data_IF_012053891687
#
_entry.id   IF_012053891687
#
_cell.length_a   1.000
_cell.length_b   1.000
_cell.length_c   1.000
_cell.angle_alpha   90.00
_cell.angle_beta   90.00
_cell.angle_gamma   90.00
#
_symmetry.space_group_name_H-M   'P 1'
#
loop_
_entity.id
_entity.type
_entity.pdbx_description
1 polymer ?
#
# COMPACT_ATOMS: atom_id res chain seq x y z
N UNK A 1 -3.93 2.67 -3.83
CA UNK A 1 -2.48 2.17 -5.38
C UNK A 1 -3.24 0.76 -5.39
N UNK A 2 -3.25 0.46 -6.81
CA UNK A 2 -4.62 -0.60 -7.01
C UNK A 2 -3.19 -1.01 -8.15
N UNK A 3 -3.39 -2.76 -7.65
CA UNK A 3 -2.24 -3.58 -8.47
C UNK A 3 -2.94 -4.91 -9.24
N UNK A 4 -2.07 -5.38 -10.43
CA UNK A 4 -2.11 -6.70 -10.97
C UNK A 4 -1.28 -7.59 -10.18
N UNK A 5 -1.65 -8.39 -10.06
CA UNK A 5 -0.49 -10.07 -9.28
C UNK A 5 -0.75 -10.61 -10.26
N UNK A 6 0.44 -10.78 -10.39
CA UNK A 6 1.05 -12.05 -11.38
C UNK A 6 -0.08 -13.50 -11.02
N UNK A 7 -0.27 -14.53 -11.62
CA UNK A 7 -0.81 -15.71 -11.64
C UNK A 7 -0.46 -16.55 -10.29
N UNK A 8 -1.55 -16.55 -9.62
CA UNK A 8 -0.79 -17.80 -8.36
C UNK A 8 -0.21 -16.66 -7.38
N UNK A 9 0.04 -15.50 -7.87
CA UNK A 9 1.15 -14.96 -6.68
C UNK A 9 0.55 -14.45 -5.18
N UNK A 10 -0.94 -14.62 -5.41
CA UNK A 10 -1.73 -13.98 -4.10
C UNK A 10 -1.15 -14.19 -2.85
N UNK A 11 -0.96 -15.54 -2.38
CA UNK A 11 -0.32 -15.65 -1.02
C UNK A 11 1.24 -14.98 -0.76
N UNK A 12 2.00 -15.10 -1.44
CA UNK A 12 3.25 -14.14 -2.06
C UNK A 12 3.15 -13.07 -1.87
N UNK A 13 2.18 -12.32 -2.51
CA UNK A 13 1.66 -11.25 -2.32
C UNK A 13 1.83 -10.88 -0.37
N UNK A 14 0.52 -11.32 0.02
CA UNK A 14 0.65 -11.06 1.41
C UNK A 14 1.38 -11.13 2.00
N UNK A 15 2.21 -12.23 1.85
CA UNK A 15 3.65 -12.65 2.72
C UNK A 15 4.88 -11.64 2.62
N UNK A 16 4.47 -10.81 0.57
CA UNK A 16 5.67 -9.77 0.91
C UNK A 16 5.23 -8.25 1.34
N UNK A 17 3.88 -8.48 1.69
CA UNK A 17 3.35 -6.78 2.21
C UNK A 17 3.32 -7.38 3.48
N UNK A 18 2.98 -8.69 4.65
CA UNK A 18 3.33 -8.13 5.78
C UNK A 18 5.15 -8.09 6.06
N UNK A 19 5.79 -8.26 5.48
CA UNK A 19 7.30 -8.97 5.53
C UNK A 19 8.19 -7.58 5.41
N UNK A 20 7.80 -7.31 3.97
CA UNK A 20 8.76 -6.05 3.71
C UNK A 20 7.89 -5.19 3.39
N UNK A 21 6.61 -4.35 3.08
CA UNK A 21 6.13 -3.22 2.69
C UNK A 21 6.02 -2.54 3.96
N UNK A 22 4.97 -3.59 4.89
CA UNK A 22 4.65 -2.59 6.27
C UNK A 22 5.53 -2.41 7.04
N UNK A 23 6.74 -2.87 7.06
CA UNK A 23 7.94 -2.64 8.16
C UNK A 23 8.76 -1.42 6.88
N UNK A 24 8.94 -1.39 5.75
CA UNK A 24 9.14 0.25 5.09
C UNK A 24 8.22 1.58 5.40
N UNK A 25 6.75 1.07 5.55
CA UNK A 25 5.73 2.58 5.44
C UNK A 25 5.84 2.92 7.08
N UNK A 26 6.00 1.67 8.11
CA UNK A 26 6.02 1.75 9.31
C UNK A 26 7.55 3.16 10.01
N UNK A 27 8.64 3.06 8.94
CA UNK A 27 9.52 3.80 9.01
C UNK A 27 9.36 5.31 9.18
N UNK A 28 8.39 5.30 7.93
CA UNK A 28 8.50 6.44 7.08
C UNK A 28 7.58 7.40 8.28
N UNK A 29 7.75 8.80 8.43
CA UNK A 29 7.69 10.08 8.73
C UNK A 29 5.96 9.99 8.58
N UNK A 30 4.85 10.24 9.96
CA UNK A 30 3.79 10.57 9.60
C UNK A 30 3.32 9.55 8.59
N UNK A 31 3.39 8.04 8.53
CA UNK A 31 2.85 7.02 8.23
C UNK A 31 1.73 6.55 9.52
N UNK A 32 0.35 6.04 9.42
CA UNK A 32 -0.51 5.76 10.33
C UNK A 32 -0.95 4.30 10.40
N UNK A 33 -1.70 4.02 9.45
CA UNK A 33 -2.02 2.60 8.96
C UNK A 33 -1.78 2.20 7.44
N UNK A 34 -2.21 0.73 7.13
CA UNK A 34 -2.57 0.17 5.77
C UNK A 34 -3.75 -0.72 5.70
N UNK A 35 -4.53 -0.47 4.52
CA UNK A 35 -5.82 -1.39 4.57
C UNK A 35 -5.12 -1.98 2.80
N UNK A 36 -5.16 -3.30 3.09
CA UNK A 36 -4.46 -4.11 1.63
C UNK A 36 -5.67 -4.84 1.83
N UNK A 37 -6.05 -4.93 0.69
CA UNK A 37 -7.12 -6.37 -0.29
C UNK A 37 -6.80 -6.76 -1.12
N UNK A 38 -7.15 -8.60 -0.94
CA UNK A 38 -6.71 -8.92 -2.87
C UNK A 38 -8.35 -9.43 -3.33
N UNK A 39 -8.53 -9.39 -4.41
CA UNK A 39 -9.70 -9.92 -5.01
C UNK A 39 -10.12 -11.11 -4.85
N UNK A 40 -10.90 -11.58 -4.90
CA UNK A 40 -11.76 -12.96 -4.77
C UNK A 40 -10.85 -13.99 -6.06
N UNK A 41 -10.64 -13.41 -7.02
CA UNK A 41 -10.24 -13.91 -7.88
C UNK A 41 -8.38 -14.14 -7.88
N UNK A 42 -7.97 -13.73 -6.94
CA UNK A 42 -6.33 -13.54 -6.71
C UNK A 42 -5.53 -12.55 -7.65
N UNK A 43 -5.94 -12.32 -8.31
CA UNK A 43 -5.32 -11.30 -9.73
C UNK A 43 -4.82 -9.63 -9.72
N UNK A 44 -5.62 -9.50 -8.85
CA UNK A 44 -6.14 -7.84 -8.32
C UNK A 44 -5.99 -7.53 -7.01
N UNK A 45 -5.07 -6.80 -6.26
CA UNK A 45 -5.36 -6.32 -5.06
C UNK A 45 -4.89 -4.51 -5.18
N UNK A 46 -5.69 -4.22 -3.85
CA UNK A 46 -5.05 -2.96 -3.84
C UNK A 46 -4.89 -3.02 -2.27
N UNK A 47 -3.70 -1.51 -2.15
CA UNK A 47 -3.55 -1.29 -1.13
C UNK A 47 -3.80 0.70 -0.42
N UNK A 48 -4.20 0.81 0.34
CA UNK A 48 -4.60 2.25 1.01
C UNK A 48 -3.68 2.54 2.43
N UNK A 49 -3.09 3.44 1.72
CA UNK A 49 -2.01 3.93 4.04
C UNK A 49 -2.50 5.48 3.88
N UNK A 50 -2.34 5.64 4.90
CA UNK A 50 -2.67 6.17 6.08
C UNK A 50 -1.47 6.93 6.02
N UNK A 51 -1.98 8.76 6.32
CA UNK A 51 -0.89 9.13 6.80
C UNK A 51 -1.21 10.55 7.30
N UNK A 52 -1.00 11.21 8.58
CA UNK A 52 -0.74 12.63 9.56
C UNK A 52 -1.56 13.57 8.56
N UNK A 53 -0.64 13.54 7.37
CA UNK A 53 -0.42 14.59 6.64
C UNK A 53 -0.23 14.65 5.47
N UNK A 54 -0.51 15.51 4.67
CA UNK A 54 0.06 15.29 3.01
C UNK A 54 1.12 15.38 2.57
N UNK A 55 1.89 16.46 3.33
CA UNK A 55 3.15 16.62 3.58
C UNK A 55 4.06 15.18 3.63
N UNK A 56 3.49 14.28 4.23
CA UNK A 56 4.19 13.02 5.05
C UNK A 56 4.40 12.11 3.95
N UNK A 57 3.24 12.18 3.17
CA UNK A 57 2.57 11.33 1.81
C UNK A 57 3.51 11.79 0.71
N UNK A 58 3.55 12.61 0.60
CA UNK A 58 4.32 13.32 -0.58
C UNK A 58 5.73 13.28 -0.61
N UNK A 59 6.14 13.40 1.11
CA UNK A 59 7.81 12.53 1.08
C UNK A 59 7.93 11.74 1.11
N UNK A 60 7.13 10.56 1.44
CA UNK A 60 7.31 9.30 1.15
C UNK A 60 7.33 8.94 -0.25
N UNK A 61 6.13 9.48 -1.44
CA UNK A 61 6.40 9.38 -2.78
C UNK A 61 7.54 9.26 -3.08
N UNK A 62 8.48 10.34 -2.85
CA UNK A 62 10.08 10.71 -3.72
C UNK A 62 10.59 9.99 -3.19
N UNK A 63 10.69 9.57 -1.69
CA UNK A 63 12.12 9.38 -0.97
C UNK A 63 12.47 7.69 -0.90
N UNK A 64 11.38 7.12 -0.35
CA UNK A 64 11.26 5.80 0.06
C UNK A 64 9.88 5.06 -0.90
N UNK A 65 9.59 5.44 -1.92
CA UNK A 65 8.09 4.67 -2.86
C UNK A 65 8.67 3.53 -3.72
N UNK A 66 10.05 3.89 -4.23
CA UNK A 66 10.76 3.10 -4.97
C UNK A 66 11.16 2.08 -3.80
N UNK A 67 11.28 1.48 -2.57
CA UNK A 67 12.11 0.39 -2.25
C UNK A 67 10.78 -0.76 -1.81
N UNK A 68 9.24 0.02 -2.19
CA UNK A 68 8.05 -0.75 -2.12
C UNK A 68 8.13 -1.22 -3.53
N UNK A 69 8.24 -0.61 -4.34
CA UNK A 69 8.07 -0.62 -5.97
C UNK A 69 8.84 -2.22 -6.10
N UNK A 70 10.18 -2.11 -5.59
CA UNK A 70 11.34 -3.40 -5.84
C UNK A 70 10.95 -4.30 -5.04
N UNK A 71 9.95 -4.24 -4.18
CA UNK A 71 9.23 -5.13 -3.20
C UNK A 71 8.56 -5.97 -3.87
N UNK A 72 7.60 -5.04 -4.56
CA UNK A 72 6.23 -5.70 -5.23
C UNK A 72 6.57 -6.22 -6.62
N UNK A 73 7.79 -5.69 -7.39
CA UNK A 73 8.19 -6.02 -8.32
C UNK A 73 8.24 -8.15 -8.80
N UNK A 74 8.51 -8.89 -7.76
CA UNK A 74 8.51 -10.03 -7.84
C UNK A 74 7.14 -10.68 -8.08
N UNK A 75 6.33 -10.18 -7.36
CA UNK A 75 4.70 -10.41 -7.57
C UNK A 75 3.45 -9.88 -7.74
N UNK A 76 3.89 -8.30 -8.87
CA UNK A 76 3.44 -8.03 -9.84
C UNK A 76 3.78 -7.96 -11.18
N UNK A 77 2.55 -8.05 -12.24
CA UNK A 77 2.66 -8.02 -13.21
C UNK A 77 2.40 -6.75 -14.45
N UNK A 78 1.58 -5.65 -13.56
CA UNK A 78 1.36 -4.31 -14.36
C UNK A 78 1.80 -2.87 -13.64
N UNK A 79 1.26 -2.06 -14.12
CA UNK A 79 2.03 -0.55 -13.73
C UNK A 79 1.10 -0.23 -12.11
N UNK A 80 1.61 -0.17 -11.05
CA UNK A 80 1.24 0.12 -9.97
C UNK A 80 0.38 1.46 -9.90
N UNK A 81 -1.18 1.82 -9.68
CA UNK A 81 -1.65 3.40 -10.11
C UNK A 81 -1.96 3.85 -8.53
N UNK A 82 -1.47 4.76 -8.48
CA UNK A 82 -1.30 5.83 -7.22
C UNK A 82 -1.98 6.66 -7.17
N UNK A 83 -3.71 6.79 -6.64
CA UNK A 83 -4.08 8.22 -6.24
C UNK A 83 -3.72 8.25 -4.27
N UNK A 84 -3.84 9.64 -4.34
CA UNK A 84 -4.31 10.21 -2.93
C UNK A 84 -5.56 11.25 -3.19
N UNK A 85 -6.37 11.29 -1.66
CA UNK A 85 -7.47 11.62 -1.63
C UNK A 85 -7.39 11.49 0.53
N UNK A 86 -8.33 12.86 0.70
CA UNK A 86 -8.74 12.83 1.97
C UNK A 86 -9.74 11.91 2.59
N UNK A 87 -9.46 11.65 3.93
CA UNK A 87 -10.47 10.62 4.20
C UNK A 87 -11.71 11.49 5.11
N UNK A 88 -12.93 11.27 4.18
CA UNK A 88 -14.00 12.10 4.67
C UNK A 88 -14.90 11.37 5.68
N UNK A 89 -15.17 9.88 5.70
CA UNK A 89 -15.17 9.11 6.55
C UNK A 89 -14.60 7.79 6.65
N UNK A 90 -15.01 6.99 8.01
CA UNK A 90 -14.22 5.15 8.15
C UNK A 90 -15.06 4.80 9.09
N UNK A 91 -16.26 4.21 9.06
CA UNK A 91 -16.42 2.98 9.75
C UNK A 91 -15.68 2.04 10.75
N UNK A 92 -14.99 1.63 9.94
CA UNK A 92 -13.28 0.71 10.54
C UNK A 92 -12.56 0.87 11.59
N UNK A 93 -12.11 2.37 10.95
CA UNK A 93 -10.74 2.69 11.13
C UNK A 93 -11.32 3.90 12.13
N UNK A 94 -11.30 4.05 13.43
CA UNK A 94 -11.53 5.37 13.68
C UNK A 94 -10.32 6.97 13.39
N UNK A 95 -10.89 7.10 12.74
CA UNK A 95 -10.42 9.13 12.69
C UNK A 95 -10.68 9.47 13.08
N UNK A 96 -10.09 9.99 14.89
CA UNK A 96 -9.83 11.20 15.30
C UNK A 96 -9.87 12.41 14.71
N UNK A 97 -10.63 13.15 15.76
CA UNK A 97 -11.33 14.89 14.39
C UNK A 97 -10.40 15.43 15.19
#
# INVERSE_FOLDING_TARGET
VSMHLKPYCAEEFTRTNRKEIIPILRRQKGFRDEVTCVAAGGTDAFGISFWDEKASADAYGRDSYLEVVKALAKVIDGVLQVQSYDVVNSTFHQIEV
#
